data_IF_948493377035
#
_entry.id   IF_948493377035
#
_cell.length_a   1.000
_cell.length_b   1.000
_cell.length_c   1.000
_cell.angle_alpha   90.00
_cell.angle_beta   90.00
_cell.angle_gamma   90.00
#
_symmetry.space_group_name_H-M   'P 1'
#
loop_
_entity.id
_entity.type
_entity.pdbx_description
1 polymer ?
#
# COMPACT_ATOMS: atom_id res chain seq x y z
N UNK A 1 -16.19 -42.79 -39.66
CA UNK A 1 -16.30 -43.03 -38.57
C UNK A 1 -15.06 -42.41 -37.83
N UNK A 2 -15.05 -41.07 -38.02
CA UNK A 2 -13.79 -40.41 -36.70
C UNK A 2 -14.31 -39.25 -36.26
N UNK A 3 -14.75 -39.76 -35.13
CA UNK A 3 -15.73 -38.27 -34.24
C UNK A 3 -13.95 -37.81 -33.71
N UNK A 4 -13.65 -36.26 -33.64
CA UNK A 4 -12.82 -35.72 -33.49
C UNK A 4 -12.84 -34.99 -32.08
N UNK A 5 -13.03 -34.99 -30.92
CA UNK A 5 -13.46 -34.23 -29.39
C UNK A 5 -12.18 -33.62 -28.73
N UNK A 6 -11.44 -32.68 -29.46
CA UNK A 6 -10.84 -31.64 -28.60
C UNK A 6 -11.52 -30.26 -28.38
N UNK A 7 -12.66 -30.13 -27.83
CA UNK A 7 -13.15 -29.52 -27.72
C UNK A 7 -12.75 -29.02 -26.00
N UNK A 8 -12.23 -28.55 -25.67
CA UNK A 8 -11.14 -27.94 -24.48
C UNK A 8 -12.64 -27.26 -23.95
N UNK A 9 -13.39 -27.32 -23.43
CA UNK A 9 -14.66 -25.91 -22.66
C UNK A 9 -13.57 -25.15 -21.74
N UNK A 10 -12.68 -24.00 -22.02
CA UNK A 10 -12.45 -23.24 -21.23
C UNK A 10 -13.08 -22.12 -20.49
N UNK A 11 -14.24 -22.62 -20.40
CA UNK A 11 -15.00 -21.64 -19.49
C UNK A 11 -15.71 -22.66 -18.48
N UNK A 12 -15.49 -23.96 -18.26
CA UNK A 12 -15.45 -24.60 -16.80
C UNK A 12 -14.54 -24.37 -16.02
N UNK A 13 -13.65 -24.06 -15.85
CA UNK A 13 -12.53 -24.11 -14.99
C UNK A 13 -13.04 -22.82 -13.62
N UNK A 14 -13.55 -23.06 -12.81
CA UNK A 14 -13.69 -22.16 -11.32
C UNK A 14 -12.49 -21.12 -11.42
N UNK A 15 -12.84 -19.65 -11.45
CA UNK A 15 -11.80 -18.88 -11.47
C UNK A 15 -11.04 -18.75 -10.17
N UNK A 16 -9.54 -18.55 -9.87
CA UNK A 16 -9.06 -18.61 -8.88
C UNK A 16 -9.03 -17.19 -8.24
N UNK A 17 -9.61 -17.06 -7.09
CA UNK A 17 -10.23 -15.55 -7.09
C UNK A 17 -9.40 -15.75 -4.93
N UNK A 18 -9.14 -16.99 -5.11
CA UNK A 18 -7.66 -16.96 -3.60
C UNK A 18 -6.20 -17.34 -4.04
N UNK A 19 -5.42 -16.07 -3.23
CA UNK A 19 -3.90 -16.33 -3.18
C UNK A 19 -3.30 -17.61 -3.04
N UNK A 20 -2.71 -18.19 -3.93
CA UNK A 20 -1.99 -19.53 -4.10
C UNK A 20 -1.11 -19.26 -2.35
N UNK A 21 -0.86 -20.62 -1.70
CA UNK A 21 -0.04 -20.81 -0.01
C UNK A 21 1.33 -20.37 -0.85
N UNK A 22 1.71 -21.18 -2.14
CA UNK A 22 3.61 -20.74 -2.41
C UNK A 22 3.60 -19.74 -2.81
N UNK A 23 2.77 -18.19 -2.79
CA UNK A 23 3.55 -17.21 -2.97
C UNK A 23 4.53 -16.20 -1.48
N UNK A 24 5.66 -16.70 -1.78
CA UNK A 24 6.50 -15.84 -0.98
C UNK A 24 7.18 -14.51 -0.98
N UNK A 25 7.18 -13.75 0.03
CA UNK A 25 7.99 -12.24 -0.24
C UNK A 25 9.19 -12.29 -0.68
N UNK A 26 9.73 -11.33 -1.35
CA UNK A 26 11.15 -11.44 -1.36
C UNK A 26 12.20 -11.35 -0.32
N UNK A 27 13.71 -11.98 -0.04
CA UNK A 27 14.56 -12.35 0.81
C UNK A 27 14.20 -10.43 1.45
N UNK A 28 14.48 -9.30 0.79
CA UNK A 28 14.69 -8.19 1.89
C UNK A 28 13.65 -7.87 1.96
N UNK A 29 11.75 -8.32 2.40
CA UNK A 29 10.86 -8.06 2.84
C UNK A 29 11.00 -7.85 4.08
N UNK A 30 10.65 -7.40 5.03
CA UNK A 30 10.81 -6.89 6.26
C UNK A 30 9.38 -6.60 6.54
N UNK A 31 8.91 -7.23 7.43
CA UNK A 31 7.33 -6.70 8.30
C UNK A 31 7.72 -6.23 9.48
N UNK A 32 8.58 -5.21 9.94
CA UNK A 32 9.01 -5.12 11.23
C UNK A 32 7.57 -3.37 10.80
N UNK A 33 7.13 -3.53 12.37
CA UNK A 33 6.11 -1.99 12.25
C UNK A 33 7.54 -0.73 12.18
N UNK A 34 6.44 -0.04 11.90
CA UNK A 34 7.20 2.07 11.47
C UNK A 34 7.65 1.71 13.73
N UNK A 35 8.81 3.21 13.70
CA UNK A 35 8.85 3.36 14.62
C UNK A 35 7.55 4.40 15.65
N UNK A 36 6.84 4.24 16.93
CA UNK A 36 6.41 5.04 17.18
C UNK A 36 6.26 6.89 17.17
N UNK A 37 5.08 7.39 16.58
CA UNK A 37 5.30 8.89 16.04
C UNK A 37 6.00 9.79 17.38
N UNK A 38 6.56 10.27 16.73
CA UNK A 38 7.16 11.18 17.66
C UNK A 38 6.79 12.70 17.65
N UNK A 39 6.98 13.18 18.62
CA UNK A 39 6.81 14.75 18.84
C UNK A 39 7.52 15.68 17.88
N UNK A 40 7.31 16.45 16.60
CA UNK A 40 8.16 17.26 16.05
C UNK A 40 8.59 18.39 17.21
N UNK A 41 10.06 19.03 17.07
CA UNK A 41 10.42 19.92 17.81
C UNK A 41 9.72 21.09 16.76
N UNK A 42 9.03 21.90 17.01
CA UNK A 42 8.83 23.18 16.12
C UNK A 42 10.08 23.81 16.41
N UNK A 43 11.15 24.27 15.24
CA UNK A 43 11.89 25.13 14.79
C UNK A 43 11.12 26.13 15.06
N UNK A 44 11.78 27.71 15.34
CA UNK A 44 11.80 28.92 15.45
C UNK A 44 12.02 29.12 13.39
N UNK A 45 11.02 29.04 12.62
CA UNK A 45 11.33 28.66 11.22
C UNK A 45 10.78 30.28 10.56
N UNK A 46 11.56 31.35 10.87
CA UNK A 46 11.35 32.48 10.69
C UNK A 46 10.86 32.85 8.85
N UNK A 47 11.84 31.66 8.49
CA UNK A 47 12.33 31.35 6.81
C UNK A 47 10.49 30.61 5.95
N UNK A 48 10.10 29.96 6.93
CA UNK A 48 9.21 29.43 6.16
C UNK A 48 8.96 27.88 5.83
N UNK A 49 10.27 27.57 5.72
CA UNK A 49 10.83 26.19 5.42
C UNK A 49 9.89 24.97 5.61
N UNK A 50 9.45 25.05 6.86
CA UNK A 50 8.00 23.77 7.17
C UNK A 50 6.73 23.75 6.48
N UNK A 51 6.67 22.36 5.90
CA UNK A 51 6.00 22.22 4.77
C UNK A 51 4.72 21.77 5.05
N UNK A 52 4.44 22.30 6.91
CA UNK A 52 2.88 22.94 7.08
C UNK A 52 2.76 23.80 7.03
N UNK A 53 3.52 24.71 6.37
CA UNK A 53 2.73 26.33 5.65
C UNK A 53 1.87 26.33 4.52
N UNK A 54 1.86 25.59 3.65
CA UNK A 54 1.19 25.54 2.83
C UNK A 54 0.03 24.21 2.40
N UNK A 55 -1.11 24.85 2.35
CA UNK A 55 -1.88 23.97 2.73
C UNK A 55 -3.15 23.36 3.19
N UNK A 56 -1.89 22.50 4.32
CA UNK A 56 -2.17 21.93 5.59
C UNK A 56 -2.39 23.07 6.58
N UNK A 57 -3.50 23.11 7.34
CA UNK A 57 -3.51 23.94 8.69
C UNK A 57 -3.34 22.85 10.00
N UNK A 58 -2.99 23.51 11.18
CA UNK A 58 -1.97 23.07 12.08
C UNK A 58 -3.26 22.61 13.27
N UNK A 59 -3.77 21.51 14.03
CA UNK A 59 -4.31 21.27 15.38
C UNK A 59 -3.56 20.53 16.20
N UNK A 60 -2.95 20.96 16.81
CA UNK A 60 -2.27 20.11 18.45
C UNK A 60 -1.15 19.60 17.68
N UNK A 61 -0.68 20.10 16.96
CA UNK A 61 1.05 19.26 16.09
C UNK A 61 0.41 18.67 14.86
N UNK A 62 -0.59 18.63 14.83
CA UNK A 62 -0.59 17.64 13.27
C UNK A 62 -1.08 18.09 11.90
N UNK A 63 -0.78 18.25 11.16
CA UNK A 63 -1.00 18.65 9.68
C UNK A 63 -2.43 18.21 9.29
N UNK A 64 -3.21 19.10 8.96
CA UNK A 64 -4.70 18.57 8.28
C UNK A 64 -5.13 19.23 6.99
N UNK A 65 -5.52 18.54 6.01
CA UNK A 65 -5.31 18.96 4.61
C UNK A 65 -7.30 18.46 4.47
N UNK A 66 -8.07 19.32 3.70
CA UNK A 66 -8.91 18.69 3.18
C UNK A 66 -9.12 17.47 2.33
#
# INVERSE_FOLDING_TARGET
>A
MTDDPLTDDATSRPRATKRPDTVQPPARWTNTPPPKPARVDLDNDPLGTNPVRYGDWERNGIAIDF
#
